data_IF_466140155664
#
_entry.id   IF_466140155664
#
_cell.length_a   1.000
_cell.length_b   1.000
_cell.length_c   1.000
_cell.angle_alpha   90.00
_cell.angle_beta   90.00
_cell.angle_gamma   90.00
#
_symmetry.space_group_name_H-M   'P 1'
#
loop_
_entity.id
_entity.type
_entity.pdbx_description
1 polymer ?
#
# COMPACT_ATOMS: atom_id res chain seq x y z
N UNK A 1 8.05 -22.48 11.42
CA UNK A 1 8.81 -21.46 11.87
C UNK A 1 9.68 -22.30 13.41
N UNK A 2 9.39 -23.11 14.03
CA UNK A 2 10.45 -23.74 14.84
C UNK A 2 11.70 -24.48 14.57
N UNK A 3 11.59 -24.74 13.46
CA UNK A 3 12.54 -25.65 12.81
C UNK A 3 13.50 -24.14 12.22
N UNK A 4 13.67 -23.15 12.19
CA UNK A 4 13.91 -22.25 12.03
C UNK A 4 14.64 -20.92 12.74
N UNK A 5 14.72 -21.33 14.05
CA UNK A 5 14.14 -20.29 15.07
C UNK A 5 15.54 -19.20 15.13
N UNK A 6 16.71 -20.23 14.67
CA UNK A 6 18.33 -19.39 15.45
C UNK A 6 18.05 -18.39 14.19
N UNK A 7 18.02 -18.71 12.95
CA UNK A 7 18.20 -18.14 11.84
C UNK A 7 17.20 -17.08 11.38
N UNK A 8 16.22 -17.28 11.74
CA UNK A 8 15.03 -15.89 12.19
C UNK A 8 15.33 -15.24 12.96
N UNK A 9 15.89 -15.46 14.06
CA UNK A 9 16.51 -14.37 15.48
C UNK A 9 17.80 -13.61 14.63
N UNK A 10 18.75 -14.33 14.16
CA UNK A 10 19.81 -13.50 12.99
C UNK A 10 19.52 -12.58 12.08
N UNK A 11 18.16 -13.04 11.38
CA UNK A 11 17.63 -12.17 10.60
C UNK A 11 17.05 -10.94 11.06
N UNK A 12 16.57 -11.33 12.12
CA UNK A 12 15.94 -10.00 12.44
C UNK A 12 16.05 -9.03 13.49
N UNK A 13 18.02 -9.70 13.80
CA UNK A 13 18.96 -8.69 14.25
C UNK A 13 19.37 -8.13 13.18
N UNK A 14 19.74 -8.34 11.77
CA UNK A 14 20.69 -7.64 10.55
C UNK A 14 19.13 -6.52 10.47
N UNK A 15 18.04 -6.92 10.42
CA UNK A 15 16.93 -5.99 10.25
C UNK A 15 17.09 -5.14 10.93
N UNK A 16 16.99 -5.32 12.30
CA UNK A 16 17.20 -4.40 13.35
C UNK A 16 18.42 -3.47 13.09
N UNK A 17 19.77 -3.51 12.83
CA UNK A 17 20.98 -3.24 12.78
C UNK A 17 21.02 -2.35 11.57
N UNK A 18 19.92 -2.67 10.00
CA UNK A 18 20.02 -2.06 8.45
C UNK A 18 18.75 -0.84 9.74
N UNK A 19 18.01 -1.09 10.14
CA UNK A 19 16.85 0.14 10.25
C UNK A 19 17.72 0.96 11.45
N UNK A 20 18.42 0.86 12.22
CA UNK A 20 19.17 1.49 12.70
C UNK A 20 19.93 2.51 12.25
N UNK A 21 21.45 2.42 11.21
CA UNK A 21 21.67 2.76 10.60
C UNK A 21 21.07 3.50 9.93
N UNK A 22 19.77 3.64 9.20
CA UNK A 22 18.84 4.35 8.15
C UNK A 22 18.55 5.51 9.15
N UNK A 23 18.14 5.13 10.55
CA UNK A 23 17.23 5.87 11.59
C UNK A 23 18.53 7.15 12.00
N UNK A 24 19.62 6.64 12.22
CA UNK A 24 21.27 7.45 12.42
C UNK A 24 20.89 8.69 11.26
N UNK A 25 20.95 7.86 9.99
CA UNK A 25 21.09 9.22 9.17
C UNK A 25 20.01 9.91 9.38
N UNK A 26 18.54 9.07 9.09
CA UNK A 26 17.51 10.41 9.57
C UNK A 26 17.73 11.29 10.70
N UNK A 27 18.35 11.27 12.06
CA UNK A 27 18.33 11.77 12.93
C UNK A 27 19.85 12.77 12.77
N UNK A 28 20.99 12.80 12.07
CA UNK A 28 21.82 13.24 11.82
C UNK A 28 21.74 14.62 10.74
N UNK A 29 20.21 14.27 9.72
CA UNK A 29 19.69 14.74 9.11
C UNK A 29 18.68 15.78 9.22
N UNK A 30 17.95 15.63 10.49
CA UNK A 30 17.25 16.28 10.99
C UNK A 30 17.54 17.42 11.79
N UNK A 31 16.95 18.95 11.78
CA UNK A 31 16.73 20.20 12.29
C UNK A 31 16.47 20.24 13.56
N UNK A 32 15.58 19.47 13.74
CA UNK A 32 14.42 18.99 14.88
C UNK A 32 15.17 17.77 15.86
N UNK A 33 14.84 18.01 17.27
CA UNK A 33 15.35 17.08 18.22
C UNK A 33 13.54 15.77 17.58
N UNK A 34 14.25 14.40 17.89
CA UNK A 34 13.35 13.14 17.16
C UNK A 34 13.01 12.67 18.76
N UNK A 35 12.04 12.61 19.44
CA UNK A 35 11.14 12.55 20.42
C UNK A 35 10.86 10.80 20.39
N UNK A 36 10.44 10.45 19.08
CA UNK A 36 9.68 8.79 19.46
C UNK A 36 10.35 8.07 17.51
N UNK A 37 10.41 6.98 17.46
CA UNK A 37 10.39 6.26 16.17
C UNK A 37 9.08 5.11 16.40
N UNK A 38 8.54 5.09 15.31
CA UNK A 38 7.82 4.52 15.08
C UNK A 38 8.05 3.14 14.55
N UNK A 39 8.35 1.64 14.93
CA UNK A 39 8.93 0.88 13.79
C UNK A 39 7.98 -0.26 13.71
N UNK A 40 7.79 -0.74 12.34
CA UNK A 40 6.73 -1.91 12.21
C UNK A 40 7.44 -2.91 11.78
N UNK A 41 8.85 -2.65 11.53
CA UNK A 41 9.93 -4.45 11.17
C UNK A 41 9.08 -4.52 9.68
N UNK A 42 9.63 -5.70 9.55
CA UNK A 42 9.08 -6.41 8.21
C UNK A 42 8.21 -7.63 8.40
N UNK A 43 7.38 -7.62 7.75
CA UNK A 43 6.44 -8.81 7.96
C UNK A 43 6.57 -10.09 7.54
N UNK A 44 6.79 -10.98 7.74
CA UNK A 44 7.24 -11.96 7.15
C UNK A 44 5.67 -13.29 7.38
N UNK A 45 4.53 -13.08 8.32
CA UNK A 45 3.90 -13.96 8.51
C UNK A 45 2.60 -13.14 8.98
N UNK A 46 1.43 -13.22 8.45
CA UNK A 46 0.23 -12.57 9.17
C UNK A 46 -1.15 -14.15 8.79
N UNK A 47 -1.79 -14.13 9.76
CA UNK A 47 -3.12 -15.32 10.01
C UNK A 47 -3.79 -14.84 10.45
N UNK A 48 -4.69 -13.59 10.27
CA UNK A 48 -5.18 -13.33 11.13
C UNK A 48 -6.43 -13.94 11.92
N UNK A 49 -7.21 -15.01 11.03
CA UNK A 49 -8.01 -16.17 11.78
C UNK A 49 -7.50 -17.20 12.79
N UNK A 50 -6.16 -16.97 12.86
CA UNK A 50 -5.32 -17.28 13.83
C UNK A 50 -4.74 -16.18 15.15
N UNK A 51 -5.09 -15.38 14.76
CA UNK A 51 -4.51 -14.52 15.45
C UNK A 51 -3.07 -13.93 15.49
N UNK A 52 -2.54 -14.67 14.27
CA UNK A 52 -0.91 -14.78 14.81
C UNK A 52 -0.30 -13.70 13.41
N UNK A 53 0.24 -12.77 13.80
CA UNK A 53 1.45 -12.11 12.93
C UNK A 53 2.69 -11.94 13.58
N UNK A 54 3.94 -12.06 12.28
CA UNK A 54 5.21 -11.60 13.20
C UNK A 54 5.78 -10.55 12.22
N UNK A 55 6.38 -9.42 12.74
CA UNK A 55 7.22 -8.68 11.95
C UNK A 55 8.55 -9.02 12.72
N UNK A 56 9.24 -9.33 11.82
CA UNK A 56 10.85 -8.99 12.18
C UNK A 56 11.65 -7.59 12.42
N UNK A 57 11.92 -7.62 13.43
CA UNK A 57 12.24 -6.89 14.14
C UNK A 57 12.48 -6.11 15.41
N UNK A 58 13.40 -6.31 16.14
CA UNK A 58 13.74 -5.93 17.95
C UNK A 58 13.38 -4.60 18.26
N UNK A 59 12.69 -3.83 18.61
CA UNK A 59 12.22 -2.55 18.76
C UNK A 59 12.80 -1.86 20.43
N UNK A 60 12.94 -3.38 21.21
CA UNK A 60 14.04 -2.96 21.96
C UNK A 60 15.43 -2.89 21.83
N UNK A 61 16.32 -3.47 20.92
CA UNK A 61 17.48 -3.01 20.74
C UNK A 61 17.04 -1.81 19.93
N UNK A 62 16.53 -1.63 18.96
CA UNK A 62 16.87 -0.54 18.50
C UNK A 62 16.39 0.76 19.19
N UNK A 63 15.59 0.84 20.48
CA UNK A 63 15.25 1.99 21.45
C UNK A 63 16.60 2.07 22.27
N UNK A 64 17.57 0.97 22.61
CA UNK A 64 18.31 0.63 23.07
C UNK A 64 19.52 1.88 22.02
N UNK A 65 19.94 1.02 20.99
CA UNK A 65 20.91 1.60 20.19
C UNK A 65 20.39 3.35 19.67
N UNK A 66 19.31 3.61 19.77
CA UNK A 66 19.38 4.94 19.23
C UNK A 66 18.92 5.89 20.41
N UNK A 67 18.49 5.22 21.32
CA UNK A 67 18.71 6.15 22.75
C UNK A 67 17.48 7.25 22.48
N UNK A 68 16.31 6.22 21.87
CA UNK A 68 14.93 7.19 21.82
C UNK A 68 13.83 6.32 22.20
N UNK A 69 12.69 6.50 22.69
CA UNK A 69 11.44 5.78 22.46
C UNK A 69 11.00 5.15 21.32
N UNK A 70 10.87 3.93 21.64
CA UNK A 70 10.32 3.00 19.99
C UNK A 70 8.96 2.28 20.40
N UNK A 71 8.05 2.50 19.22
CA UNK A 71 6.90 2.18 19.44
C UNK A 71 6.92 0.72 18.42
N UNK A 72 6.69 -0.16 18.80
CA UNK A 72 6.69 -1.31 17.48
C UNK A 72 5.65 -2.25 18.26
N UNK A 73 4.93 -3.50 16.98
CA UNK A 73 4.14 -4.38 17.34
C UNK A 73 3.32 -3.68 17.05
N UNK A 74 2.54 -3.07 15.98
CA UNK A 74 1.24 -2.35 15.98
C UNK A 74 0.21 -3.08 15.55
N UNK A 75 0.22 -4.55 15.25
CA UNK A 75 -0.79 -5.38 14.84
C UNK A 75 -1.07 -6.48 15.61
N UNK A 76 -0.34 -6.41 16.77
CA UNK A 76 -0.76 -7.65 17.45
C UNK A 76 -1.86 -7.52 18.64
N UNK A 77 -1.83 -6.17 18.97
CA UNK A 77 -3.56 -5.64 20.26
C UNK A 77 -4.32 -6.13 19.38
N UNK A 78 -3.88 -5.25 17.72
CA UNK A 78 -5.80 -5.25 17.12
C UNK A 78 -6.06 -6.64 16.61
N UNK A 79 -5.58 -7.81 16.47
CA UNK A 79 -5.91 -9.09 16.26
C UNK A 79 -6.06 -10.09 18.10
N UNK A 80 -5.24 -9.81 18.85
CA UNK A 80 -5.65 -9.74 20.16
C UNK A 80 -7.43 -9.59 20.62
N UNK A 81 -7.89 -8.03 20.29
CA UNK A 81 -9.04 -7.48 20.61
C UNK A 81 -10.12 -8.13 19.07
N UNK A 82 -9.76 -8.78 18.39
CA UNK A 82 -10.69 -9.24 17.58
C UNK A 82 -10.69 -9.03 15.95
N UNK A 83 -9.60 -7.86 15.84
CA UNK A 83 -9.34 -7.24 14.17
C UNK A 83 -8.43 -8.03 13.61
N UNK A 84 -8.49 -7.31 12.36
CA UNK A 84 -7.58 -8.26 11.66
C UNK A 84 -6.24 -7.86 11.33
N UNK A 85 -5.42 -6.50 12.21
CA UNK A 85 -4.14 -6.58 12.28
C UNK A 85 -3.79 -5.55 10.92
N UNK A 86 -4.88 -5.79 9.79
CA UNK A 86 -4.60 -5.12 8.73
C UNK A 86 -5.98 -4.62 8.13
N UNK A 87 -6.11 -3.34 7.11
CA UNK A 87 -4.86 -2.18 7.27
C UNK A 87 -4.86 -1.52 8.47
N UNK A 88 -3.53 -0.94 8.67
CA UNK A 88 -3.89 0.19 9.76
C UNK A 88 -3.39 1.90 9.22
N UNK A 89 -3.07 1.87 8.01
CA UNK A 89 -3.59 3.14 7.24
C UNK A 89 -4.35 4.02 7.65
N UNK A 90 -5.33 3.23 7.30
CA UNK A 90 -6.69 4.42 7.20
C UNK A 90 -6.80 5.40 8.11
N UNK A 91 -6.37 5.23 9.62
CA UNK A 91 -6.60 6.10 10.57
C UNK A 91 -6.00 7.28 10.19
N UNK A 92 -4.63 6.92 9.73
CA UNK A 92 -3.81 8.02 8.62
C UNK A 92 -4.19 8.94 7.89
N UNK A 93 -4.60 7.83 6.99
CA UNK A 93 -5.06 9.01 5.56
C UNK A 93 -6.16 9.20 5.90
N UNK A 94 -7.17 9.15 7.08
CA UNK A 94 -8.46 10.38 6.82
C UNK A 94 -7.91 11.22 7.39
N UNK A 95 -6.85 11.27 8.48
CA UNK A 95 -6.41 12.56 9.18
C UNK A 95 -5.82 13.65 7.86
N UNK A 96 -4.83 12.89 6.76
CA UNK A 96 -4.13 13.31 5.51
C UNK A 96 -5.28 13.83 4.82
N UNK A 97 -6.61 13.28 4.67
CA UNK A 97 -7.55 13.42 3.77
C UNK A 97 -8.11 15.08 4.29
N UNK A 98 -8.33 15.26 5.64
CA UNK A 98 -8.72 15.68 5.71
C UNK A 98 -8.04 17.57 6.24
N UNK A 99 -6.83 17.16 6.49
CA UNK A 99 -5.51 18.25 6.13
C UNK A 99 -5.40 18.70 4.87
N UNK A 100 -5.43 17.81 3.87
CA UNK A 100 -5.21 18.11 2.25
C UNK A 100 -6.85 18.97 2.11
N UNK A 101 -7.46 17.89 2.60
CA UNK A 101 -8.88 19.40 2.51
C UNK A 101 -8.99 21.19 2.73
N UNK A 102 -8.64 21.26 4.34
CA UNK A 102 -8.33 22.29 4.85
C UNK A 102 -7.34 22.88 4.21
N UNK A 103 -6.02 22.45 3.63
CA UNK A 103 -5.10 23.48 3.04
C UNK A 103 -5.53 23.30 1.42
N UNK A 104 -6.23 22.84 0.68
CA UNK A 104 -6.44 22.59 -0.71
C UNK A 104 -7.27 23.07 -1.04
N UNK A 105 -8.78 22.95 -0.46
CA UNK A 105 -10.07 22.49 -0.75
C UNK A 105 -10.59 21.76 -1.79
N UNK A 106 -10.17 20.62 -1.44
CA UNK A 106 -10.08 19.46 -2.52
C UNK A 106 -11.38 18.95 -2.45
N UNK A 107 -12.11 18.45 -1.52
CA UNK A 107 -13.57 18.61 -1.50
C UNK A 107 -13.48 16.95 -0.88
N UNK A 108 -14.92 16.40 -0.74
CA UNK A 108 -15.20 14.82 -0.89
C UNK A 108 -15.98 14.56 -0.71
N UNK A 109 -15.97 12.93 -1.36
CA UNK A 109 -15.48 11.57 -1.24
C UNK A 109 -13.68 12.21 -1.49
N UNK A 110 -12.71 11.86 -0.79
CA UNK A 110 -11.66 11.88 -1.13
C UNK A 110 -10.78 10.20 -0.95
N UNK A 111 -10.47 9.50 -1.44
CA UNK A 111 -10.13 8.08 -2.15
C UNK A 111 -8.72 8.02 -1.84
N UNK A 112 -7.68 7.32 -1.07
CA UNK A 112 -6.08 7.65 -1.23
C UNK A 112 -5.71 6.03 -1.58
N UNK A 113 -5.46 5.98 -3.20
CA UNK A 113 -5.08 4.99 -3.54
C UNK A 113 -3.50 4.76 -3.47
N UNK A 114 -3.06 3.31 -2.74
CA UNK A 114 -1.47 3.45 -2.27
C UNK A 114 -1.64 2.25 -3.57
N UNK A 115 -0.80 1.81 -4.61
CA UNK A 115 -0.08 1.43 -5.57
C UNK A 115 1.43 0.75 -4.96
N UNK A 116 1.25 0.05 -4.20
CA UNK A 116 2.93 -0.93 -3.61
C UNK A 116 3.07 -2.19 -4.71
N UNK A 117 2.98 -3.02 -3.99
CA UNK A 117 3.04 -4.78 -4.29
C UNK A 117 1.52 -4.77 -4.22
N UNK A 118 0.49 -4.95 -3.61
CA UNK A 118 -0.74 -5.11 -3.85
C UNK A 118 -1.49 -3.30 -3.89
N UNK A 119 -2.30 -3.01 -4.61
CA UNK A 119 -3.17 -2.06 -4.47
C UNK A 119 -4.13 -2.11 -3.79
N UNK A 120 -4.43 -1.03 -2.72
CA UNK A 120 -5.44 -1.31 -1.48
C UNK A 120 -5.92 0.75 -1.59
N UNK A 121 -6.79 0.60 -1.40
CA UNK A 121 -7.60 1.81 -0.65
C UNK A 121 -8.16 2.35 0.58
N UNK A 122 -7.88 3.71 0.65
CA UNK A 122 -8.91 4.39 2.12
C UNK A 122 -9.90 5.18 1.28
N UNK A 123 -10.77 4.97 1.33
CA UNK A 123 -12.34 5.91 0.84
C UNK A 123 -12.34 6.98 2.25
N UNK A 124 -12.12 8.17 2.32
CA UNK A 124 -13.42 8.86 3.13
C UNK A 124 -13.98 9.80 2.85
N UNK A 125 -15.01 9.92 3.75
CA UNK A 125 -16.31 10.57 3.42
C UNK A 125 -16.32 11.86 4.52
N UNK A 126 -16.96 12.99 4.17
CA UNK A 126 -17.32 14.19 5.35
C UNK A 126 -18.43 14.37 5.53
N UNK A 127 -19.11 13.78 6.79
CA UNK A 127 -19.88 13.71 7.60
C UNK A 127 -19.83 14.26 8.75
N UNK A 128 -20.48 15.47 9.04
CA UNK A 128 -20.25 15.87 10.41
C UNK A 128 -20.82 15.73 12.09
N UNK A 129 -21.64 14.27 11.70
CA UNK A 129 -22.03 13.72 12.67
C UNK A 129 -21.94 12.04 13.02
N UNK A 130 -20.92 11.78 12.10
CA UNK A 130 -20.90 10.47 12.15
C UNK A 130 -19.55 9.61 12.66
N UNK A 131 -19.15 8.40 13.29
CA UNK A 131 -18.51 8.16 13.97
C UNK A 131 -16.76 7.86 13.44
N UNK A 132 -15.88 7.84 14.07
CA UNK A 132 -14.55 7.41 12.82
C UNK A 132 -14.68 6.01 11.64
N UNK A 133 -15.53 4.90 11.81
CA UNK A 133 -15.90 3.89 11.27
C UNK A 133 -16.83 4.10 10.46
N UNK A 134 -17.53 4.97 10.78
CA UNK A 134 -18.53 5.22 9.87
C UNK A 134 -18.24 5.98 8.27
N UNK A 135 -16.75 6.61 8.65
CA UNK A 135 -16.24 7.67 7.53
C UNK A 135 -15.47 7.56 6.68
N UNK A 136 -14.65 6.31 7.31
CA UNK A 136 -13.50 5.33 6.65
C UNK A 136 -14.22 4.49 6.13
N UNK A 137 -13.51 3.70 4.97
CA UNK A 137 -13.93 2.14 4.18
C UNK A 137 -12.14 2.67 3.51
N UNK A 138 -11.85 1.38 4.12
CA UNK A 138 -10.15 0.66 3.42
C UNK A 138 -10.39 -1.01 2.83
N UNK A 139 -10.04 -1.05 1.76
CA UNK A 139 -9.26 -2.82 1.14
C UNK A 139 -9.04 -2.85 0.17
N UNK A 140 -8.29 -3.76 -0.16
CA UNK A 140 -7.34 -4.78 -0.91
C UNK A 140 -8.38 -3.96 -2.54
N UNK A 141 -7.52 -3.89 -3.52
CA UNK A 141 -8.58 -3.64 -5.15
C UNK A 141 -7.78 -4.33 -6.02
N UNK A 142 -6.81 -4.93 -6.14
CA UNK A 142 -6.25 -5.51 -7.09
C UNK A 142 -4.69 -5.72 -6.51
N UNK A 143 -3.66 -6.33 -7.55
CA UNK A 143 -2.44 -6.28 -7.72
C UNK A 143 -2.26 -4.37 -7.77
N UNK A 144 -0.62 -4.76 -7.52
CA UNK A 144 -0.14 -3.58 -8.13
C UNK A 144 1.13 -3.21 -8.91
N UNK A 145 2.41 -3.04 -8.30
CA UNK A 145 3.98 -3.64 -9.20
C UNK A 145 4.14 -5.50 -9.18
N UNK A 146 3.25 -6.06 -8.12
CA UNK A 146 3.81 -6.95 -7.69
C UNK A 146 3.75 -8.08 -8.98
N UNK A 147 3.01 -8.13 -10.16
CA UNK A 147 2.85 -8.91 -11.43
C UNK A 147 3.67 -8.24 -12.13
N UNK A 148 4.22 -6.80 -12.71
CA UNK A 148 4.95 -6.03 -13.28
C UNK A 148 6.62 -6.80 -12.95
N UNK A 149 6.59 -5.66 -11.95
CA UNK A 149 7.91 -6.66 -11.09
C UNK A 149 8.54 -7.54 -10.88
N UNK A 150 7.71 -8.89 -11.29
CA UNK A 150 7.88 -9.79 -11.08
C UNK A 150 8.26 -10.83 -12.80
N UNK A 151 7.20 -9.96 -13.80
CA UNK A 151 7.64 -9.60 -15.09
C UNK A 151 8.96 -9.24 -15.61
N UNK A 152 9.27 -8.20 -15.22
CA UNK A 152 10.65 -7.85 -14.97
C UNK A 152 11.86 -8.54 -14.71
N UNK A 153 11.57 -8.92 -13.20
CA UNK A 153 12.85 -9.60 -12.74
C UNK A 153 12.70 -11.14 -13.81
N UNK A 154 11.99 -11.81 -14.05
CA UNK A 154 12.20 -13.20 -15.18
C UNK A 154 12.44 -12.77 -16.34
N UNK A 155 12.44 -11.76 -16.71
CA UNK A 155 12.54 -11.33 -18.45
C UNK A 155 13.46 -10.46 -18.81
N UNK A 156 14.39 -10.06 -17.40
CA UNK A 156 15.37 -9.01 -17.74
C UNK A 156 15.94 -9.00 -16.04
N UNK A 157 17.10 -8.29 -15.98
CA UNK A 157 18.20 -7.76 -15.42
C UNK A 157 17.75 -6.43 -14.19
N UNK A 158 16.41 -6.04 -14.76
CA UNK A 158 15.77 -5.21 -14.53
C UNK A 158 14.76 -5.44 -13.22
N UNK A 159 15.00 -4.67 -12.18
CA UNK A 159 13.89 -5.57 -10.75
C UNK A 159 12.15 -4.66 -10.99
N UNK A 160 12.46 -3.56 -11.59
CA UNK A 160 10.79 -2.97 -12.08
C UNK A 160 10.96 -2.37 -13.55
N UNK A 161 9.70 -1.81 -14.12
CA UNK A 161 9.54 -1.05 -15.29
C UNK A 161 9.65 0.48 -14.58
N UNK A 162 10.90 0.65 -14.98
CA UNK A 162 10.58 2.48 -14.78
C UNK A 162 9.74 3.00 -15.71
N UNK A 163 9.19 4.15 -14.99
CA UNK A 163 7.82 4.82 -15.32
C UNK A 163 7.34 3.98 -16.64
N UNK A 164 7.13 2.78 -16.75
CA UNK A 164 6.21 2.14 -17.38
C UNK A 164 6.88 2.21 -18.91
N UNK A 165 8.04 2.42 -19.27
CA UNK A 165 9.32 2.36 -20.36
C UNK A 165 8.86 1.11 -21.21
N UNK A 166 8.86 -0.19 -20.71
CA UNK A 166 8.71 -1.47 -21.56
C UNK A 166 7.33 -1.73 -22.07
N UNK A 167 6.56 -1.66 -20.87
CA UNK A 167 4.93 -1.47 -21.49
C UNK A 167 4.74 -0.81 -22.00
N UNK A 168 4.73 0.70 -22.33
CA UNK A 168 4.70 1.85 -23.40
C UNK A 168 5.56 0.79 -24.78
N UNK A 169 6.74 0.64 -24.65
CA UNK A 169 6.78 0.26 -26.08
C UNK A 169 6.29 -1.19 -26.55
N UNK A 170 5.29 -1.81 -25.90
CA UNK A 170 4.61 -3.29 -26.02
C UNK A 170 3.14 -2.98 -26.71
N UNK A 171 2.89 -4.12 -27.10
CA UNK A 171 1.60 -3.85 -27.73
C UNK A 171 0.25 -4.84 -26.38
N UNK A 172 -0.67 -4.44 -26.14
CA UNK A 172 -1.28 -5.21 -25.31
C UNK A 172 -2.12 -6.28 -26.18
N UNK A 173 -1.52 -7.50 -25.83
CA UNK A 173 -2.48 -8.57 -25.94
C UNK A 173 -4.05 -8.60 -25.44
N UNK A 174 -5.22 -8.10 -26.56
CA UNK A 174 -6.09 -8.18 -25.68
C UNK A 174 -7.23 -9.16 -25.70
N UNK A 175 -6.76 -10.83 -26.02
CA UNK A 175 -7.05 -11.88 -26.22
C UNK A 175 -6.94 -12.63 -24.82
N UNK A 176 -5.76 -12.49 -24.60
CA UNK A 176 -4.83 -12.82 -23.22
C UNK A 176 -5.30 -12.12 -22.61
N UNK A 177 -5.40 -10.37 -21.97
CA UNK A 177 -6.03 -9.60 -21.76
C UNK A 177 -7.62 -10.32 -21.09
N UNK A 178 -8.21 -10.45 -22.03
CA UNK A 178 -9.61 -10.56 -21.50
C UNK A 178 -10.38 -12.00 -20.88
N UNK A 179 -9.86 -12.86 -21.35
CA UNK A 179 -9.45 -13.97 -21.10
C UNK A 179 -9.13 -14.35 -19.28
N UNK A 180 -8.26 -13.41 -18.97
CA UNK A 180 -7.61 -13.41 -17.87
C UNK A 180 -8.24 -12.95 -16.79
N UNK A 181 -8.80 -11.64 -16.84
CA UNK A 181 -9.55 -10.92 -16.34
C UNK A 181 -10.85 -11.87 -16.18
N UNK A 182 -11.41 -12.83 -17.00
CA UNK A 182 -12.70 -13.30 -17.03
C UNK A 182 -12.24 -14.28 -15.59
N UNK A 183 -11.00 -14.71 -16.10
CA UNK A 183 -10.82 -16.10 -14.97
C UNK A 183 -10.40 -15.22 -13.41
N UNK A 184 -10.20 -14.14 -13.61
CA UNK A 184 -9.83 -13.30 -12.07
C UNK A 184 -11.34 -12.88 -11.44
N UNK A 185 -11.99 -12.63 -12.33
CA UNK A 185 -13.55 -11.59 -11.80
C UNK A 185 -14.18 -12.68 -11.00
N UNK A 186 -14.68 -13.89 -11.28
CA UNK A 186 -14.95 -14.55 -10.43
C UNK A 186 -14.34 -14.63 -8.80
N UNK A 187 -13.13 -14.49 -8.56
CA UNK A 187 -12.48 -14.73 -7.41
C UNK A 187 -12.74 -13.52 -6.40
N UNK A 188 -12.96 -12.03 -7.30
CA UNK A 188 -12.76 -10.72 -6.88
C UNK A 188 -14.02 -10.52 -5.58
N UNK A 189 -13.24 -10.77 -4.69
CA UNK A 189 -14.15 -9.89 -3.32
C UNK A 189 -13.78 -9.07 -2.39
N UNK A 190 -13.94 -7.70 -2.69
CA UNK A 190 -13.10 -6.38 -1.83
C UNK A 190 -13.12 -6.94 -0.60
N UNK A 191 -14.16 -7.58 0.10
CA UNK A 191 -13.96 -7.59 1.17
C UNK A 191 -13.11 -8.40 2.05
N UNK A 192 -11.83 -8.83 1.43
CA UNK A 192 -11.06 -9.97 1.74
C UNK A 192 -9.50 -9.14 1.56
N UNK A 193 -8.63 -8.97 1.97
CA UNK A 193 -7.17 -8.95 1.71
C UNK A 193 -6.65 -9.51 1.17
N UNK A 194 -5.98 -8.83 -0.09
CA UNK A 194 -5.41 -9.76 -0.85
C UNK A 194 -3.61 -10.22 -0.82
N UNK A 195 -3.44 -11.00 -0.96
CA UNK A 195 -1.45 -11.16 -1.26
C UNK A 195 -0.85 -11.66 -2.61
N UNK A 196 0.04 -11.30 -3.01
CA UNK A 196 1.10 -11.70 -4.08
C UNK A 196 0.97 -12.83 -4.08
N UNK A 197 0.48 -13.94 -3.64
CA UNK A 197 0.33 -15.14 -4.11
C UNK A 197 -0.77 -15.71 -4.59
N UNK A 198 -1.75 -14.97 -4.50
CA UNK A 198 -3.00 -14.41 -5.44
C UNK A 198 -3.02 -14.47 -6.69
N UNK A 199 -2.05 -14.02 -6.85
CA UNK A 199 -1.17 -13.25 -8.46
C UNK A 199 -0.34 -14.18 -9.11
N UNK A 200 -0.42 -14.51 -10.13
CA UNK A 200 0.77 -14.85 -11.25
C UNK A 200 0.53 -14.09 -12.61
N UNK A 201 2.02 -14.57 -13.28
CA UNK A 201 2.06 -13.97 -14.54
C UNK A 201 1.78 -15.30 -15.78
N UNK A 202 2.09 -16.23 -15.05
CA UNK A 202 1.10 -17.47 -16.56
C UNK A 202 1.06 -16.85 -17.67
N UNK A 203 -0.31 -16.38 -18.11
CA UNK A 203 -1.35 -15.71 -18.61
C UNK A 203 -0.76 -15.26 -19.75
N UNK A 204 0.79 -14.16 -19.35
CA UNK A 204 1.38 -13.61 -20.26
C UNK A 204 2.89 -14.37 -20.89
N UNK A 205 2.88 -16.15 -20.50
CA UNK A 205 3.51 -16.57 -20.95
C UNK A 205 3.57 -16.66 -22.50
N UNK A 206 4.97 -16.42 -23.11
CA UNK A 206 5.04 -16.72 -24.74
C UNK A 206 4.78 -15.19 -25.53
N UNK A 207 4.38 -14.80 -24.92
CA UNK A 207 4.28 -12.99 -25.56
C UNK A 207 5.94 -12.65 -25.66
N UNK A 208 6.28 -11.44 -26.31
CA UNK A 208 7.84 -10.78 -26.42
C UNK A 208 7.54 -9.93 -24.92
N UNK A 209 8.53 -9.58 -24.48
CA UNK A 209 9.21 -9.37 -23.06
C UNK A 209 8.59 -7.75 -23.07
N UNK A 210 8.27 -6.92 -24.16
CA UNK A 210 7.06 -5.73 -24.36
C UNK A 210 5.82 -5.99 -23.98
N UNK A 211 5.29 -6.58 -25.11
CA UNK A 211 4.20 -7.13 -24.81
C UNK A 211 3.56 -7.52 -23.56
N UNK A 212 4.13 -8.34 -23.08
CA UNK A 212 4.00 -9.20 -22.23
C UNK A 212 4.10 -8.30 -20.74
N UNK A 213 4.77 -7.01 -21.04
CA UNK A 213 4.84 -5.96 -20.12
C UNK A 213 3.51 -5.23 -19.89
N UNK A 214 3.16 -4.64 -21.38
CA UNK A 214 1.80 -3.96 -21.76
C UNK A 214 0.67 -4.57 -21.29
N UNK A 215 0.62 -6.26 -21.64
CA UNK A 215 -0.45 -6.92 -21.54
C UNK A 215 -0.69 -7.11 -19.85
N UNK A 216 0.47 -7.30 -19.35
CA UNK A 216 0.52 -7.12 -17.76
C UNK A 216 -0.35 -6.06 -16.78
N UNK A 217 0.79 -4.80 -17.43
CA UNK A 217 0.29 -3.68 -16.69
C UNK A 217 -1.07 -3.37 -16.98
N UNK A 218 -2.05 -3.38 -18.52
CA UNK A 218 -2.94 -3.20 -18.91
C UNK A 218 -4.35 -4.52 -17.48
N UNK A 219 -3.89 -5.52 -17.68
CA UNK A 219 -4.46 -6.85 -16.62
C UNK A 219 -4.50 -5.51 -15.20
N UNK A 220 -3.35 -5.28 -14.29
CA UNK A 220 -3.54 -4.40 -13.28
C UNK A 220 -4.36 -3.32 -13.02
N UNK A 221 -4.58 -2.60 -14.09
CA UNK A 221 -4.73 -1.73 -14.35
C UNK A 221 -6.38 -1.59 -14.30
N UNK A 222 -6.92 -2.57 -15.04
CA UNK A 222 -8.06 -3.24 -15.46
C UNK A 222 -8.84 -3.46 -13.78
N UNK A 223 -7.92 -4.48 -13.15
CA UNK A 223 -8.19 -4.90 -11.80
C UNK A 223 -8.80 -3.37 -10.98
N UNK A 224 -7.53 -2.71 -10.78
CA UNK A 224 -7.47 -1.47 -9.76
C UNK A 224 -8.51 -0.51 -10.33
N UNK A 225 -9.15 -0.50 -11.67
CA UNK A 225 -10.21 0.21 -11.96
C UNK A 225 -11.19 -0.19 -11.61
N UNK A 226 -11.94 -1.71 -11.36
CA UNK A 226 -12.82 -1.87 -10.89
C UNK A 226 -12.69 -1.93 -9.72
N UNK A 227 -11.97 -2.23 -9.07
CA UNK A 227 -11.83 -1.57 -7.39
C UNK A 227 -12.02 -0.32 -7.05
N UNK A 228 -11.91 0.85 -8.14
CA UNK A 228 -12.29 2.12 -7.98
C UNK A 228 -13.57 2.20 -8.17
N UNK A 229 -14.49 1.44 -9.30
CA UNK A 229 -15.45 1.47 -9.38
C UNK A 229 -16.28 0.89 -8.25
N UNK A 230 -16.09 -0.03 -7.47
CA UNK A 230 -16.60 -0.54 -6.24
C UNK A 230 -16.86 0.56 -5.46
N UNK A 231 -15.67 1.42 -5.01
CA UNK A 231 -15.30 2.46 -4.09
C UNK A 231 -16.37 3.51 -4.43
N UNK A 232 -16.37 3.68 -5.70
CA UNK A 232 -17.51 4.72 -6.75
C UNK A 232 -18.64 4.62 -5.91
N UNK A 233 -19.20 3.17 -6.40
CA UNK A 233 -20.58 2.91 -6.27
C UNK A 233 -20.80 2.64 -5.22
N UNK A 234 -19.75 2.49 -3.56
CA UNK A 234 -20.47 2.69 -2.54
C UNK A 234 -20.38 3.88 -1.63
N UNK A 235 -19.71 5.09 -2.48
CA UNK A 235 -20.18 6.13 -1.83
C UNK A 235 -21.29 6.96 -2.97
N UNK A 236 -21.94 5.77 -3.44
CA UNK A 236 -23.14 6.27 -3.71
C UNK A 236 -22.96 7.55 -5.29
N UNK A 237 -22.04 6.95 -6.27
CA UNK A 237 -21.76 7.75 -7.22
C UNK A 237 -21.26 9.03 -7.36
N UNK A 238 -20.95 9.37 -6.30
CA UNK A 238 -20.60 11.23 -6.00
C UNK A 238 -19.43 11.18 -7.21
N UNK A 239 -19.00 12.37 -7.26
CA UNK A 239 -17.38 12.31 -7.84
C UNK A 239 -16.85 12.86 -6.77
N UNK A 240 -15.74 12.04 -6.71
CA UNK A 240 -14.59 11.66 -5.62
C UNK A 240 -12.92 12.13 -6.54
N UNK A 241 -12.69 12.82 -5.28
CA UNK A 241 -10.97 12.80 -5.56
C UNK A 241 -9.89 12.25 -5.30
N UNK A 242 -9.19 11.35 -6.17
CA UNK A 242 -8.35 10.48 -6.00
C UNK A 242 -7.02 10.38 -6.17
N UNK A 243 -6.26 9.96 -5.26
CA UNK A 243 -4.54 10.47 -4.72
C UNK A 243 -4.26 9.28 -4.84
N UNK A 244 -3.26 9.27 -5.75
CA UNK A 244 -2.26 8.15 -6.00
C UNK A 244 -0.56 8.47 -5.15
N UNK A 245 -0.51 7.24 -3.97
CA UNK A 245 0.99 6.71 -3.42
C UNK A 245 1.17 5.90 -3.47
N UNK A 246 2.32 5.79 -3.14
CA UNK A 246 3.09 4.14 -3.14
C UNK A 246 4.03 4.27 -4.67
N UNK A 247 4.94 3.30 -4.86
CA UNK A 247 6.04 3.19 -6.03
C UNK A 247 4.83 3.32 -7.50
N UNK A 248 3.81 2.42 -7.43
CA UNK A 248 3.28 2.84 -8.65
C UNK A 248 2.48 4.23 -9.18
N UNK A 249 2.90 5.12 -8.66
CA UNK A 249 2.73 6.42 -9.18
C UNK A 249 3.50 6.73 -9.71
N UNK A 250 4.72 6.21 -9.78
CA UNK A 250 5.58 6.44 -10.93
C UNK A 250 5.59 5.81 -11.98
N UNK A 251 4.32 5.00 -12.17
CA UNK A 251 4.35 4.26 -13.38
C UNK A 251 3.99 4.79 -14.38
N UNK A 252 3.67 5.92 -15.24
CA UNK A 252 3.36 6.49 -16.08
C UNK A 252 1.97 6.17 -17.21
N UNK A 253 2.98 4.32 -17.44
CA UNK A 253 1.64 3.92 -18.30
C UNK A 253 0.96 3.16 -17.42
N UNK A 254 0.93 2.68 -16.39
CA UNK A 254 -0.14 2.08 -15.74
C UNK A 254 -1.28 3.05 -15.50
N UNK A 255 -0.69 4.06 -14.61
CA UNK A 255 -1.92 5.71 -14.14
C UNK A 255 -2.47 5.94 -15.59
N UNK A 256 -2.12 6.38 -16.94
CA UNK A 256 -2.51 6.24 -18.29
C UNK A 256 -3.47 5.38 -18.42
N UNK A 257 -3.25 4.10 -18.54
CA UNK A 257 -4.26 2.72 -18.55
C UNK A 257 -5.27 2.71 -16.89
N UNK A 258 -5.56 2.78 -16.14
CA UNK A 258 -6.29 3.44 -15.34
C UNK A 258 -7.38 4.32 -15.80
N UNK A 259 -6.69 5.63 -16.01
CA UNK A 259 -7.23 7.00 -16.67
C UNK A 259 -8.16 6.61 -18.21
N UNK A 260 -7.44 5.73 -18.44
CA UNK A 260 -8.25 5.74 -19.88
C UNK A 260 -9.63 4.44 -19.82
N UNK A 261 -9.69 3.70 -18.30
CA UNK A 261 -11.22 2.94 -17.93
C UNK A 261 -12.48 3.72 -17.69
N UNK A 262 -11.65 5.27 -17.58
CA UNK A 262 -12.67 6.02 -16.85
C UNK A 262 -13.17 7.27 -18.07
N UNK A 263 -14.49 7.72 -18.48
CA UNK A 263 -14.69 9.28 -19.21
C UNK A 263 -14.17 10.20 -18.58
N UNK A 264 -14.17 10.16 -17.27
CA UNK A 264 -13.90 11.74 -16.14
C UNK A 264 -13.72 10.71 -15.29
N UNK A 265 -12.10 11.31 -14.53
CA UNK A 265 -11.64 10.65 -13.22
C UNK A 265 -10.41 11.47 -13.03
N UNK A 266 -10.95 12.29 -11.77
CA UNK A 266 -10.23 13.21 -10.92
C UNK A 266 -9.19 12.43 -10.21
N UNK A 267 -8.11 11.52 -11.22
CA UNK A 267 -6.68 10.87 -10.27
C UNK A 267 -5.08 11.92 -10.67
N UNK A 268 -5.32 12.34 -9.43
CA UNK A 268 -3.88 12.71 -9.50
C UNK A 268 -2.62 11.97 -8.71
N UNK A 269 -1.34 12.14 -8.75
CA UNK A 269 -0.12 11.97 -7.75
C UNK A 269 -0.09 13.08 -6.52
N UNK A 270 -0.11 12.04 -5.23
CA UNK A 270 -0.18 12.88 -3.89
C UNK A 270 0.95 13.88 -3.78
N UNK A 271 2.25 13.58 -5.06
CA UNK A 271 2.93 14.41 -5.09
C UNK A 271 2.78 15.92 -5.12
N UNK A 272 1.97 15.92 -5.94
CA UNK A 272 1.40 17.54 -6.40
C UNK A 272 0.52 18.60 -5.66
N UNK A 273 0.85 17.91 -4.14
CA UNK A 273 -0.10 18.37 -2.90
C UNK A 273 0.80 18.81 -1.61
N UNK A 274 2.56 18.96 -1.67
CA UNK A 274 3.32 18.85 -1.28
C UNK A 274 3.47 18.14 -0.29
N UNK A 275 3.85 16.87 -0.87
CA UNK A 275 3.87 15.42 -0.23
C UNK A 275 4.98 15.08 -0.71
N UNK A 276 5.42 13.66 -0.42
CA UNK A 276 6.07 12.97 -0.90
C UNK A 276 5.54 11.53 -1.07
N UNK A 277 5.36 11.01 -1.80
CA UNK A 277 4.48 9.90 -2.18
C UNK A 277 5.17 8.22 -2.04
N UNK A 278 6.60 8.61 -1.25
CA UNK A 278 7.27 7.88 -1.15
C UNK A 278 7.39 7.07 0.50
N UNK A 279 7.12 8.41 1.50
CA UNK A 279 7.36 8.19 2.95
C UNK A 279 5.51 8.56 3.33
N UNK A 280 4.98 8.14 2.38
CA UNK A 280 3.13 8.08 2.99
C UNK A 280 2.94 7.19 4.37
N UNK A 281 3.76 6.23 3.78
CA UNK A 281 3.50 4.84 4.83
C UNK A 281 4.42 5.14 6.00
N UNK A 282 5.62 5.88 5.51
CA UNK A 282 6.73 5.89 6.95
C UNK A 282 6.16 6.94 7.92
N UNK A 283 5.00 8.00 7.22
CA UNK A 283 4.21 8.99 8.04
C UNK A 283 3.09 8.49 8.56
N UNK A 284 2.29 7.68 7.78
CA UNK A 284 1.46 6.84 9.14
C UNK A 284 2.29 5.84 9.97
N UNK A 285 3.33 4.79 9.68
CA UNK A 285 3.54 4.87 11.33
C UNK A 285 4.17 5.63 12.58
N UNK A 286 4.54 6.68 11.93
CA UNK A 286 4.86 7.57 12.82
C UNK A 286 3.57 7.98 13.55
N UNK A 287 2.59 8.73 12.64
CA UNK A 287 1.03 9.25 13.34
C UNK A 287 0.81 7.93 14.36
N UNK A 288 0.68 6.67 14.00
CA UNK A 288 0.20 5.12 14.95
C UNK A 288 1.01 5.69 15.81
N UNK A 289 2.28 5.99 16.01
CA UNK A 289 3.22 5.74 17.33
C UNK A 289 2.75 6.83 18.15
N UNK A 290 2.47 8.35 17.78
CA UNK A 290 1.66 9.18 18.62
C UNK A 290 0.34 8.63 19.44
N UNK A 291 0.00 8.20 18.41
CA UNK A 291 -1.67 7.83 18.63
C UNK A 291 -1.33 6.91 20.02
N UNK A 292 -0.58 6.01 19.72
CA UNK A 292 -0.42 5.04 20.32
C UNK A 292 0.20 5.07 21.80
N UNK A 293 1.23 6.31 21.98
CA UNK A 293 1.74 6.76 23.03
C UNK A 293 0.77 7.67 23.54
N UNK A 294 -0.16 7.79 23.21
CA UNK A 294 -1.59 8.98 23.57
C UNK A 294 -2.73 7.80 24.00
N UNK A 295 -2.33 6.48 23.98
CA UNK A 295 -3.39 6.13 24.00
C UNK A 295 -4.82 6.10 23.49
N UNK A 296 -4.50 6.31 22.23
CA UNK A 296 -5.48 6.68 21.25
C UNK A 296 -5.74 5.36 20.02
N UNK A 297 -6.79 5.20 19.43
CA UNK A 297 -6.64 4.03 18.86
C UNK A 297 -6.03 3.73 17.14
N UNK A 298 -5.43 3.09 17.28
CA UNK A 298 -4.69 3.44 15.60
C UNK A 298 -5.43 2.04 14.65
N UNK A 299 -6.62 1.32 15.24
CA UNK A 299 -7.73 0.57 14.49
C UNK A 299 -8.86 0.75 14.88
N UNK A 300 -9.89 0.38 14.37
CA UNK A 300 -11.45 0.21 14.74
C UNK A 300 -12.12 -0.64 14.11
#
# INVERSE_FOLDING_TARGET
LTKYQVEIKDLEREITLFHFKAVNKCLELSKSDVDLIGFHGQTIFHAPEKKITKQLGDGLLLSQLTKKKVIYNFRQNDLENGGQGAPLAPIFHNALANELNKKFNLGFPMNILNIGGISNVTSTIEYNNLGLEEKIYACDIGPGNCLIDEWMRKNSKKGYDKEGLVARSGKTDKLILNQSLDNFTEQSNFEKSLDVKNFDIFFAKGLSFEDGAATITDFTAKLISNGMNFIHNKNNSQKSKWLVCGGGRKNKFLLDSIKSNFDDIDLNSIDQYELDGDFIESQAFAFLAIRSLKGMPISF
#
